data_IF_744326140517
#
_entry.id   IF_744326140517
#
_cell.length_a   1.000
_cell.length_b   1.000
_cell.length_c   1.000
_cell.angle_alpha   90.00
_cell.angle_beta   90.00
_cell.angle_gamma   90.00
#
_symmetry.space_group_name_H-M   'P 1'
#
loop_
_entity.id
_entity.type
_entity.pdbx_description
1 polymer ?
#
# COMPACT_ATOMS: atom_id res chain seq x y z
N UNK A 1 -4.06 -9.11 28.73
CA UNK A 1 -4.35 -7.52 27.90
C UNK A 1 -3.39 -7.70 26.94
N UNK A 2 -3.12 -8.12 25.35
CA UNK A 2 -2.26 -8.02 24.84
C UNK A 2 -1.63 -6.54 24.88
N UNK A 3 -0.37 -6.34 25.43
CA UNK A 3 0.25 -5.26 25.26
C UNK A 3 0.37 -5.18 23.32
N UNK A 4 0.06 -4.26 22.88
CA UNK A 4 0.05 -4.10 21.50
C UNK A 4 1.08 -2.96 21.12
N UNK A 5 2.42 -3.49 20.58
CA UNK A 5 3.33 -2.90 20.73
C UNK A 5 3.21 -1.49 19.23
N UNK A 6 3.00 -0.42 19.76
CA UNK A 6 2.81 1.08 19.09
C UNK A 6 3.51 1.00 17.99
N UNK A 7 4.81 0.60 17.67
CA UNK A 7 5.40 0.36 15.73
C UNK A 7 4.45 -0.38 15.45
N UNK A 8 4.90 -1.94 15.74
CA UNK A 8 3.59 -2.96 14.98
C UNK A 8 2.36 -2.14 14.70
N UNK A 9 1.61 -1.85 15.32
CA UNK A 9 0.00 -1.04 14.87
C UNK A 9 0.56 0.02 13.48
N UNK A 10 1.12 1.07 14.09
CA UNK A 10 1.61 2.09 13.09
C UNK A 10 1.98 1.16 11.69
N UNK A 11 2.40 0.35 11.73
CA UNK A 11 3.11 -0.67 10.54
C UNK A 11 2.13 -1.47 9.75
N UNK A 12 1.02 -1.32 10.37
CA UNK A 12 0.06 -2.07 10.08
C UNK A 12 -0.50 -1.26 9.18
N UNK A 13 -0.90 0.09 10.11
CA UNK A 13 -1.85 1.06 9.13
C UNK A 13 -1.38 1.31 7.55
N UNK A 14 0.07 1.71 7.98
CA UNK A 14 1.12 1.76 6.83
C UNK A 14 0.95 0.93 5.93
N UNK A 15 0.88 -0.50 5.87
CA UNK A 15 0.75 -1.47 4.94
C UNK A 15 -0.81 -1.41 4.29
N UNK A 16 -1.72 -1.05 4.99
CA UNK A 16 -2.55 -1.03 4.40
C UNK A 16 -2.93 0.82 3.48
N UNK A 17 -2.63 1.38 3.64
CA UNK A 17 -2.76 2.60 3.05
C UNK A 17 -1.76 2.66 2.18
N UNK A 18 -0.45 2.46 1.90
CA UNK A 18 0.79 2.31 1.70
C UNK A 18 0.41 1.30 0.36
N UNK A 19 -0.02 -0.39 0.32
CA UNK A 19 -0.01 -0.70 -0.20
C UNK A 19 -1.18 -1.74 -0.76
N UNK A 20 -2.12 -1.31 -0.13
CA UNK A 20 -3.51 -1.35 -0.10
C UNK A 20 -4.00 -2.92 0.25
N UNK A 21 -3.35 -3.16 1.21
CA UNK A 21 -3.33 -4.44 1.75
C UNK A 21 -4.82 -4.88 2.60
N UNK A 22 -5.58 -5.99 2.18
CA UNK A 22 -6.84 -5.83 2.86
C UNK A 22 -6.51 -6.02 4.17
N UNK A 23 -7.54 -6.11 5.15
CA UNK A 23 -7.27 -6.59 6.38
C UNK A 23 -7.77 -7.86 7.21
N UNK A 24 -8.08 -8.59 5.90
CA UNK A 24 -8.53 -10.16 6.06
C UNK A 24 -6.61 -10.41 6.29
N UNK A 25 -5.81 -10.05 4.61
CA UNK A 25 -4.57 -10.31 4.61
C UNK A 25 -3.79 -9.65 5.80
N UNK A 26 -3.56 -8.88 6.45
CA UNK A 26 -3.06 -8.40 7.97
C UNK A 26 -3.54 -9.46 9.05
N UNK A 27 -5.24 -9.33 9.18
CA UNK A 27 -5.35 -10.36 10.40
C UNK A 27 -4.98 -11.90 10.08
N UNK A 28 -4.65 -12.49 9.02
CA UNK A 28 -3.99 -13.65 8.89
C UNK A 28 -2.71 -13.62 8.66
N UNK A 29 -1.78 -12.43 8.44
CA UNK A 29 -0.09 -12.45 8.96
C UNK A 29 -0.06 -12.35 10.18
N UNK A 30 -0.81 -11.15 10.68
CA UNK A 30 -0.08 -10.64 12.34
C UNK A 30 -1.16 -11.05 13.88
N UNK A 31 -2.80 -12.02 13.31
CA UNK A 31 -2.63 -12.43 14.00
C UNK A 31 -4.08 -11.88 14.86
N UNK A 32 -3.78 -10.63 14.29
CA UNK A 32 -5.22 -9.67 15.24
C UNK A 32 -6.42 -9.63 14.17
N UNK A 33 -7.47 -9.65 14.75
CA UNK A 33 -8.64 -9.55 14.13
C UNK A 33 -8.87 -8.40 13.28
N UNK A 34 -9.52 -8.29 12.15
CA UNK A 34 -10.05 -7.35 11.44
C UNK A 34 -10.36 -6.02 11.73
N UNK A 35 -11.55 -6.56 13.03
CA UNK A 35 -12.11 -5.23 13.30
C UNK A 35 -11.33 -4.51 14.07
N UNK A 36 -10.70 -5.03 14.61
CA UNK A 36 -9.31 -4.13 16.09
C UNK A 36 -8.32 -3.32 14.69
N UNK A 37 -7.71 -4.06 13.68
CA UNK A 37 -7.23 -3.66 12.52
C UNK A 37 -7.72 -2.47 12.01
N UNK A 38 -8.66 -2.31 12.10
CA UNK A 38 -10.05 -1.47 11.33
C UNK A 38 -10.25 -0.25 12.20
N UNK A 39 -10.42 -0.34 13.73
CA UNK A 39 -10.56 0.63 14.16
C UNK A 39 -8.64 1.28 14.16
N UNK A 40 -8.23 0.63 14.49
CA UNK A 40 -6.33 1.42 14.22
C UNK A 40 -6.44 2.39 13.29
N UNK A 41 -6.68 1.70 12.20
CA UNK A 41 -6.72 3.04 10.86
C UNK A 41 -7.79 4.04 11.24
N UNK A 42 -9.06 3.87 11.69
CA UNK A 42 -9.74 5.04 11.98
C UNK A 42 -9.51 5.51 12.97
N UNK A 43 -8.98 5.28 13.96
CA UNK A 43 -8.19 6.38 15.12
C UNK A 43 -6.68 6.73 14.57
N UNK A 44 -6.23 6.07 13.65
CA UNK A 44 -4.79 7.07 12.80
C UNK A 44 -5.75 8.03 12.28
N UNK A 45 -6.39 7.61 11.40
CA UNK A 45 -7.02 8.78 10.66
C UNK A 45 -7.62 9.47 11.71
N UNK A 46 -8.27 9.25 12.51
CA UNK A 46 -8.88 10.62 13.03
C UNK A 46 -7.79 11.93 13.99
N UNK A 47 -6.33 10.71 14.61
CA UNK A 47 -5.49 11.67 14.81
C UNK A 47 -5.07 12.60 13.73
N UNK A 48 -4.94 11.67 12.59
CA UNK A 48 -4.33 13.15 11.36
C UNK A 48 -5.44 13.67 11.12
N UNK A 49 -6.44 14.31 11.42
CA UNK A 49 -7.68 15.52 11.31
C UNK A 49 -7.18 16.25 12.64
N UNK A 50 -6.65 15.96 13.79
CA UNK A 50 -6.35 16.39 14.32
C UNK A 50 -4.85 17.83 14.46
N UNK A 51 -3.86 16.51 13.39
CA UNK A 51 -2.42 17.20 13.52
C UNK A 51 -1.93 17.22 11.96
N UNK A 52 -1.39 18.02 11.77
CA UNK A 52 -1.13 18.42 10.30
C UNK A 52 -0.04 17.86 10.20
N UNK A 53 1.22 16.95 10.98
CA UNK A 53 2.27 16.18 10.15
C UNK A 53 1.70 15.25 10.25
N UNK A 54 0.47 14.67 10.80
CA UNK A 54 0.58 12.85 10.77
C UNK A 54 -0.61 13.30 9.66
N UNK A 55 -1.31 14.19 9.10
CA UNK A 55 -2.12 14.53 8.13
C UNK A 55 -1.43 14.68 6.46
N UNK A 56 -0.39 15.22 6.93
CA UNK A 56 0.94 15.17 5.30
C UNK A 56 1.23 13.52 5.69
N UNK A 57 1.82 13.08 7.14
CA UNK A 57 2.07 11.50 6.73
C UNK A 57 1.17 10.70 6.07
N UNK A 58 0.02 10.84 6.51
CA UNK A 58 -1.48 9.84 5.45
C UNK A 58 -1.16 10.04 4.41
N UNK A 59 -1.10 11.66 3.80
CA UNK A 59 -1.16 11.77 2.34
C UNK A 59 0.24 11.13 1.63
N UNK A 60 1.30 11.35 2.21
CA UNK A 60 2.12 11.01 1.59
C UNK A 60 2.54 9.24 1.40
N UNK A 61 1.67 8.42 2.29
CA UNK A 61 1.39 7.40 2.47
C UNK A 61 0.50 6.87 1.29
N UNK A 62 -0.39 7.46 1.23
CA UNK A 62 -1.60 7.34 0.11
C UNK A 62 -0.94 7.74 -1.71
N UNK A 63 0.02 8.79 -1.64
CA UNK A 63 0.84 9.34 -2.83
C UNK A 63 1.23 7.99 -3.18
N UNK A 64 2.83 7.00 -1.92
CA UNK A 64 3.62 6.43 -2.54
C UNK A 64 2.83 5.42 -3.16
N UNK A 65 1.56 4.90 -2.34
CA UNK A 65 0.76 3.57 -2.93
C UNK A 65 0.41 4.46 -4.24
N UNK A 66 -0.01 4.89 -4.88
CA UNK A 66 -0.65 5.68 -6.29
C UNK A 66 0.28 5.29 -6.98
N UNK A 67 2.07 6.08 -6.65
CA UNK A 67 2.96 6.06 -7.60
C UNK A 67 3.37 4.43 -7.62
N UNK A 68 3.33 3.92 -6.62
CA UNK A 68 4.16 2.63 -6.68
C UNK A 68 3.31 1.95 -8.04
N UNK A 69 1.75 1.23 -7.61
CA UNK A 69 0.92 0.85 -8.67
C UNK A 69 1.33 1.87 -9.87
N UNK A 70 0.89 3.00 -10.39
CA UNK A 70 1.62 3.52 -11.73
C UNK A 70 2.45 2.93 -12.38
N UNK A 71 3.71 2.74 -11.73
CA UNK A 71 5.13 2.32 -11.74
C UNK A 71 5.33 0.93 -12.13
N UNK A 72 4.28 0.22 -11.53
CA UNK A 72 3.88 -1.06 -11.98
C UNK A 72 3.30 -1.30 -13.08
N UNK A 73 2.32 -0.50 -13.38
CA UNK A 73 1.25 -0.61 -15.20
C UNK A 73 2.80 0.07 -15.92
N UNK A 74 3.13 1.33 -15.65
CA UNK A 74 3.93 1.70 -16.94
C UNK A 74 5.01 0.53 -17.13
N UNK A 75 5.50 -0.55 -16.13
CA UNK A 75 6.47 -1.14 -16.39
C UNK A 75 6.25 -2.54 -17.35
N UNK A 76 4.67 -3.06 -16.87
CA UNK A 76 4.41 -3.75 -17.36
C UNK A 76 3.73 -4.11 -19.56
N UNK A 77 3.54 -2.13 -19.19
CA UNK A 77 3.27 -1.75 -21.11
C UNK A 77 4.77 -1.85 -21.27
N UNK A 78 5.36 -1.61 -21.11
CA UNK A 78 6.77 -0.85 -21.29
C UNK A 78 7.66 -2.48 -21.75
N UNK A 79 7.68 -3.39 -20.48
CA UNK A 79 7.74 -5.09 -21.49
C UNK A 79 7.29 -5.39 -22.32
N UNK A 80 5.82 -5.41 -22.15
CA UNK A 80 4.85 -5.58 -23.63
C UNK A 80 5.96 -4.80 -24.59
N UNK A 81 5.75 -3.70 -24.97
CA UNK A 81 6.20 -3.75 -26.00
C UNK A 81 7.17 -3.30 -26.70
N UNK A 82 8.46 -3.38 -25.75
CA UNK A 82 9.76 -4.56 -26.03
C UNK A 82 9.74 -5.80 -26.59
N UNK A 83 8.73 -6.75 -26.36
CA UNK A 83 8.41 -7.93 -26.70
C UNK A 83 7.80 -7.69 -27.93
N UNK A 84 6.90 -6.91 -28.35
CA UNK A 84 6.68 -6.32 -29.55
C UNK A 84 7.60 -5.88 -30.71
N UNK A 85 7.63 -5.11 -30.12
CA UNK A 85 9.03 -4.88 -30.68
C UNK A 85 10.12 -5.62 -31.45
N UNK A 86 10.73 -6.52 -30.42
CA UNK A 86 11.74 -7.67 -30.74
C UNK A 86 10.46 -8.89 -31.33
N UNK A 87 9.70 -8.72 -31.81
CA UNK A 87 8.78 -9.56 -32.22
C UNK A 87 8.61 -9.11 -33.74
N UNK A 88 8.50 -7.83 -34.34
CA UNK A 88 8.59 -7.62 -35.34
C UNK A 88 9.63 -7.76 -35.69
N UNK A 89 10.71 -6.87 -35.29
CA UNK A 89 12.24 -7.09 -35.98
C UNK A 89 12.86 -8.39 -36.42
N UNK A 90 12.06 -9.43 -35.67
CA UNK A 90 12.31 -11.01 -36.33
C UNK A 90 11.73 -11.38 -37.98
N UNK A 91 10.09 -10.80 -37.59
CA UNK A 91 9.99 -10.86 -38.65
C UNK A 91 10.23 -9.97 -40.05
N UNK A 92 10.84 -9.41 -39.84
CA UNK A 92 11.27 -7.87 -40.78
C UNK A 92 12.53 -8.45 -41.13
N UNK A 93 13.10 -10.02 -41.18
CA UNK A 93 14.57 -10.77 -41.86
C UNK A 93 14.07 -11.94 -42.39
#
# INVERSE_FOLDING_TARGET
>A
MYDIDPELREKIVQLHVQEGRTFKSLSDEFGYPASTISRWVRQYCQAAANNKERAQALANMEKLGKLQKEIEELRKENDFLKKAAAFFAKESK
#
